data_IF_810745612360
#
_entry.id   IF_810745612360
#
_cell.length_a   1.000
_cell.length_b   1.000
_cell.length_c   1.000
_cell.angle_alpha   90.00
_cell.angle_beta   90.00
_cell.angle_gamma   90.00
#
_symmetry.space_group_name_H-M   'P 1'
#
loop_
_entity.id
_entity.type
_entity.pdbx_description
1 polymer ?
#
# COMPACT_ATOMS: atom_id res chain seq x y z
N UNK A 1 -18.07 -2.90 3.16
CA UNK A 1 -18.15 -4.59 3.61
C UNK A 1 -16.06 -4.29 3.87
N UNK A 2 -15.66 -5.52 4.69
CA UNK A 2 -14.31 -5.50 4.90
C UNK A 2 -14.19 -6.94 3.93
N UNK A 3 -12.88 -6.55 3.09
CA UNK A 3 -12.06 -7.38 2.31
C UNK A 3 -11.06 -7.77 2.49
N UNK A 4 -10.40 -8.18 3.54
CA UNK A 4 -8.80 -9.09 3.68
C UNK A 4 -8.09 -9.59 2.47
N UNK A 5 -6.63 -8.32 2.34
CA UNK A 5 -5.86 -8.89 1.06
C UNK A 5 -6.67 -9.64 -0.18
N UNK A 6 -8.80 -8.89 -0.57
CA UNK A 6 -9.10 -9.46 -1.76
C UNK A 6 -9.43 -10.43 -1.56
N UNK A 7 -9.60 -11.23 -0.44
CA UNK A 7 -10.03 -12.98 -0.20
C UNK A 7 -10.74 -13.48 0.19
N UNK A 8 -12.06 -12.16 0.54
CA UNK A 8 -13.27 -12.87 1.37
C UNK A 8 -13.89 -14.00 0.65
N UNK A 9 -13.74 -13.88 -0.88
CA UNK A 9 -14.78 -15.17 -1.30
C UNK A 9 -13.99 -16.41 -1.54
N UNK A 10 -12.38 -16.26 -2.03
CA UNK A 10 -11.33 -17.45 -2.33
C UNK A 10 -11.50 -17.98 -0.58
N UNK A 11 -11.02 -17.96 0.45
CA UNK A 11 -10.63 -18.62 1.58
C UNK A 11 -11.43 -19.79 1.85
N UNK A 12 -10.58 -20.80 1.43
CA UNK A 12 -10.73 -22.19 1.76
C UNK A 12 -10.52 -22.94 3.00
N UNK A 13 -9.75 -21.87 3.89
CA UNK A 13 -9.97 -22.13 5.70
C UNK A 13 -9.79 -21.19 6.29
N UNK A 14 -9.88 -21.50 7.46
CA UNK A 14 -9.89 -20.49 8.63
C UNK A 14 -8.66 -19.34 8.50
N UNK A 15 -9.81 -17.95 8.67
CA UNK A 15 -9.46 -16.63 8.70
C UNK A 15 -7.76 -16.64 9.22
N UNK A 16 -8.31 -17.02 10.37
CA UNK A 16 -7.08 -16.64 11.66
C UNK A 16 -5.64 -17.34 10.99
N UNK A 17 -5.86 -19.00 10.59
CA UNK A 17 -4.48 -19.28 9.82
C UNK A 17 -3.83 -18.34 9.04
N UNK A 18 -5.05 -17.88 8.12
CA UNK A 18 -4.05 -17.68 6.71
C UNK A 18 -3.36 -16.01 7.13
N UNK A 19 -4.10 -15.14 8.35
CA UNK A 19 -3.48 -13.99 8.78
C UNK A 19 -2.05 -15.04 9.35
N UNK A 20 -1.48 -15.90 9.94
CA UNK A 20 -0.70 -16.23 10.59
C UNK A 20 -0.10 -16.44 9.67
N UNK A 21 -0.32 -17.64 8.70
CA UNK A 21 0.75 -17.77 7.29
C UNK A 21 1.32 -16.72 7.16
N UNK A 22 0.73 -15.52 6.62
CA UNK A 22 1.01 -13.95 6.46
C UNK A 22 2.29 -13.50 7.22
N UNK A 23 2.22 -13.40 8.48
CA UNK A 23 3.19 -12.97 9.35
C UNK A 23 4.28 -14.47 9.33
N UNK A 24 4.23 -15.86 9.44
CA UNK A 24 5.00 -16.24 9.16
C UNK A 24 5.79 -16.42 8.23
N UNK A 25 5.70 -15.49 6.81
CA UNK A 25 6.27 -15.34 5.76
C UNK A 25 7.72 -14.74 6.25
N UNK A 26 7.35 -14.05 6.86
CA UNK A 26 8.53 -13.30 7.36
C UNK A 26 9.72 -13.89 8.12
N UNK A 27 10.32 -14.56 7.82
CA UNK A 27 11.01 -15.43 8.63
C UNK A 27 12.83 -15.00 7.96
N UNK A 28 13.85 -15.27 9.07
CA UNK A 28 14.91 -14.85 8.66
C UNK A 28 15.59 -16.03 7.45
N UNK A 29 16.47 -15.12 6.08
CA UNK A 29 16.34 -15.71 5.43
C UNK A 29 15.62 -15.07 4.20
N UNK A 30 14.42 -15.22 4.45
CA UNK A 30 13.63 -14.75 3.06
C UNK A 30 13.82 -13.02 2.64
N UNK A 31 13.71 -13.22 1.41
CA UNK A 31 13.38 -11.67 0.82
C UNK A 31 12.41 -11.42 0.88
N UNK A 32 11.49 -10.92 1.73
CA UNK A 32 9.80 -10.23 1.44
C UNK A 32 9.58 -8.76 0.86
N UNK A 33 8.41 -8.96 -0.38
CA UNK A 33 8.50 -7.60 -0.86
C UNK A 33 7.95 -6.64 -0.04
N UNK A 34 8.15 -5.33 0.09
CA UNK A 34 7.53 -4.26 0.44
C UNK A 34 6.18 -4.20 0.36
N UNK A 35 5.10 -3.78 1.17
CA UNK A 35 3.62 -3.34 1.48
C UNK A 35 3.26 -2.09 1.35
N UNK A 36 2.54 -2.09 0.00
CA UNK A 36 2.03 -0.96 -0.32
C UNK A 36 1.00 -1.10 -0.36
N UNK A 37 -0.54 0.31 -0.20
CA UNK A 37 -1.67 0.90 0.15
C UNK A 37 -1.87 1.62 -0.66
N UNK A 38 -2.80 1.63 -1.48
CA UNK A 38 -3.13 2.63 -2.42
C UNK A 38 -4.38 2.86 -2.62
N UNK A 39 -5.26 4.02 -2.64
CA UNK A 39 -6.33 4.63 -2.54
C UNK A 39 -6.49 5.40 -3.57
N UNK A 40 -7.00 4.88 -5.09
CA UNK A 40 -7.71 5.56 -6.27
C UNK A 40 -8.78 6.59 -5.72
N UNK A 41 -9.52 6.33 -5.39
CA UNK A 41 -10.95 6.65 -5.49
C UNK A 41 -11.12 7.88 -4.46
N UNK A 42 -10.50 8.73 -3.88
CA UNK A 42 -10.47 9.38 -2.75
C UNK A 42 -11.18 10.56 -3.18
N UNK A 43 -11.80 11.20 -2.75
CA UNK A 43 -13.16 12.21 -3.17
C UNK A 43 -13.17 13.72 -2.48
N UNK A 44 -13.15 14.96 -2.90
CA UNK A 44 -13.19 16.29 -2.35
C UNK A 44 -14.91 16.16 -1.61
N UNK A 45 -14.64 17.30 -0.95
CA UNK A 45 -16.40 17.92 0.13
C UNK A 45 -17.38 17.76 -1.26
N UNK A 46 -16.77 17.77 -2.96
CA UNK A 46 -17.67 17.97 -3.72
C UNK A 46 -18.32 16.64 -4.32
N UNK A 47 -17.98 15.59 -3.81
CA UNK A 47 -18.07 13.86 -4.43
C UNK A 47 -17.03 14.19 -5.44
N UNK A 48 -15.95 14.81 -5.89
CA UNK A 48 -15.34 15.22 -7.25
C UNK A 48 -14.18 14.30 -6.83
N UNK A 49 -13.50 12.87 -7.63
CA UNK A 49 -12.29 12.51 -7.41
C UNK A 49 -10.85 13.52 -7.12
N UNK A 50 -10.26 12.93 -6.13
CA UNK A 50 -8.82 14.01 -6.43
C UNK A 50 -7.77 13.32 -7.18
N UNK A 51 -7.93 12.44 -7.96
CA UNK A 51 -7.14 11.82 -8.87
C UNK A 51 -7.60 10.84 -9.72
N UNK A 52 -6.91 11.48 -11.38
CA UNK A 52 -7.75 11.09 -12.56
C UNK A 52 -7.85 9.53 -12.87
N UNK A 53 -6.97 8.85 -12.25
CA UNK A 53 -6.88 7.53 -12.39
C UNK A 53 -6.10 7.17 -13.54
N UNK A 54 -6.57 5.76 -14.03
CA UNK A 54 -6.35 5.53 -15.26
C UNK A 54 -4.83 5.12 -15.64
N UNK A 55 -4.17 5.95 -16.54
CA UNK A 55 -3.04 6.18 -16.97
C UNK A 55 -1.81 6.70 -16.29
N UNK A 56 -2.75 7.89 -15.59
CA UNK A 56 -1.71 8.33 -14.42
C UNK A 56 -1.66 7.18 -12.95
N UNK A 57 -2.27 6.08 -12.85
CA UNK A 57 -1.70 5.48 -12.05
C UNK A 57 -0.26 4.83 -11.92
N UNK A 58 0.44 5.17 -13.42
CA UNK A 58 2.17 4.46 -13.12
C UNK A 58 2.63 5.73 -12.73
N UNK A 59 2.23 6.86 -12.10
CA UNK A 59 2.56 7.79 -11.70
C UNK A 59 3.07 7.08 -10.30
N UNK A 60 2.24 7.06 -9.53
CA UNK A 60 2.25 5.73 -8.08
C UNK A 60 3.06 5.05 -8.02
N UNK A 61 3.57 3.95 -9.21
CA UNK A 61 4.10 2.80 -9.54
C UNK A 61 5.43 3.40 -9.44
N UNK A 62 5.74 4.64 -10.14
CA UNK A 62 7.09 4.77 -10.44
C UNK A 62 7.54 5.59 -8.91
N UNK A 63 6.62 6.17 -8.46
CA UNK A 63 7.06 6.59 -6.89
C UNK A 63 7.95 5.26 -5.85
N UNK A 64 6.64 4.20 -6.02
CA UNK A 64 6.67 2.97 -5.27
C UNK A 64 8.72 2.61 -5.88
N UNK A 65 8.78 2.39 -7.17
CA UNK A 65 10.49 1.72 -7.84
C UNK A 65 11.07 2.97 -7.43
N UNK A 66 11.50 4.53 -7.24
CA UNK A 66 12.07 4.79 -7.20
C UNK A 66 12.51 4.61 -5.45
N UNK A 67 11.27 4.70 -5.05
CA UNK A 67 11.78 4.29 -2.83
C UNK A 67 12.79 3.33 -2.83
N UNK A 68 12.02 1.98 -3.41
CA UNK A 68 12.80 0.77 -3.39
C UNK A 68 14.25 0.75 -3.96
N UNK A 69 14.77 1.65 -4.88
CA UNK A 69 15.68 2.30 -5.41
C UNK A 69 17.05 3.24 -4.55
N UNK A 70 16.01 3.70 -3.32
CA UNK A 70 16.17 4.31 -1.85
C UNK A 70 16.52 5.94 -2.44
N UNK A 71 15.81 6.41 -3.36
CA UNK A 71 16.03 7.47 -3.63
C UNK A 71 15.38 8.70 -2.63
N UNK A 72 16.99 9.53 -1.80
CA UNK A 72 16.30 10.54 -0.98
C UNK A 72 14.92 11.30 -0.79
N UNK A 73 14.41 11.72 0.22
CA UNK A 73 13.50 12.71 0.10
C UNK A 73 12.13 12.69 -0.22
N UNK A 74 11.94 11.32 -0.99
CA UNK A 74 10.65 11.10 -1.75
C UNK A 74 9.29 10.81 -1.26
N UNK A 75 9.50 11.02 0.27
CA UNK A 75 8.31 10.35 1.23
C UNK A 75 8.59 11.06 2.70
N UNK A 76 7.36 11.42 3.05
CA UNK A 76 7.01 11.76 4.74
C UNK A 76 6.49 11.24 5.60
N UNK A 77 6.77 10.99 6.79
CA UNK A 77 6.06 10.03 7.87
C UNK A 77 5.09 10.45 8.37
N UNK A 78 3.80 9.33 8.41
CA UNK A 78 2.90 10.08 8.72
C UNK A 78 2.50 8.69 9.78
N UNK A 79 1.19 8.66 10.66
CA UNK A 79 0.94 7.37 11.56
C UNK A 79 0.28 6.42 11.11
N UNK A 80 -0.25 6.66 9.86
CA UNK A 80 -0.47 5.18 9.18
C UNK A 80 0.91 4.67 8.61
N UNK A 81 2.20 5.71 7.92
CA UNK A 81 3.32 4.43 7.44
C UNK A 81 4.01 5.73 6.54
N UNK A 82 4.41 5.89 5.23
CA UNK A 82 4.98 6.93 4.49
C UNK A 82 4.52 7.20 3.33
N UNK A 83 4.10 8.71 3.17
CA UNK A 83 3.20 9.39 2.16
C UNK A 83 4.19 10.26 1.39
N UNK A 84 3.78 10.12 0.32
CA UNK A 84 4.32 10.90 -0.85
C UNK A 84 4.91 12.27 -0.64
N UNK A 85 5.81 13.51 -0.76
CA UNK A 85 6.06 14.42 -0.15
C UNK A 85 4.63 15.59 -0.89
N UNK A 86 5.07 15.32 -2.15
CA UNK A 86 4.23 16.07 -3.00
C UNK A 86 2.46 15.39 -3.31
N UNK A 87 1.79 14.50 -3.20
CA UNK A 87 0.97 14.10 -3.17
C UNK A 87 -0.23 14.25 -2.41
N UNK A 88 -0.54 15.11 -1.89
CA UNK A 88 -1.52 15.99 -0.45
C UNK A 88 -2.90 15.34 -1.13
N UNK A 89 -2.80 15.06 -2.16
CA UNK A 89 -4.28 14.35 -2.84
C UNK A 89 -4.44 13.00 -3.11
N UNK A 90 -3.42 12.01 -3.07
CA UNK A 90 -3.20 10.49 -3.29
C UNK A 90 -2.56 9.64 -1.42
N UNK A 91 -3.65 9.13 -1.47
CA UNK A 91 -3.40 8.88 0.20
C UNK A 91 -2.71 7.26 -0.42
N UNK A 92 -1.41 7.46 -0.09
CA UNK A 92 -0.61 6.54 -0.38
C UNK A 92 0.06 5.86 0.93
N UNK A 93 -0.15 5.00 1.61
CA UNK A 93 0.03 4.36 2.54
C UNK A 93 0.75 3.05 2.82
N UNK A 94 2.57 3.31 3.08
CA UNK A 94 3.57 1.93 3.21
C UNK A 94 3.26 1.43 4.45
N UNK A 95 2.87 0.49 4.52
CA UNK A 95 3.19 -0.60 5.81
C UNK A 95 4.72 -1.37 5.74
N UNK A 96 5.34 -0.68 6.16
CA UNK A 96 6.80 -1.02 6.44
C UNK A 96 6.39 -2.49 7.51
N UNK A 97 6.41 -3.76 6.62
CA UNK A 97 6.48 -5.04 7.78
C UNK A 97 8.39 -4.36 7.64
N UNK A 98 8.64 -4.20 8.83
CA UNK A 98 9.99 -4.51 9.24
C UNK A 98 10.19 -5.78 9.97
N UNK A 99 11.44 -6.70 9.19
CA UNK A 99 11.92 -7.95 10.01
C UNK A 99 12.70 -6.96 10.48
#
# INVERSE_FOLDING_TARGET
>A
MHDRMAMRPFMRYNFGHYLQHWIDLNQEGRKVPGIHHVNWFRKDANNKFLWPGFGDNIRVIDWIIRRLDGEPDLGVGTHIGIDPRRARSTSMVFLKCTG
#
